data_IF_279345189425
#
_entry.id   IF_279345189425
#
_cell.length_a   1.000
_cell.length_b   1.000
_cell.length_c   1.000
_cell.angle_alpha   90.00
_cell.angle_beta   90.00
_cell.angle_gamma   90.00
#
_symmetry.space_group_name_H-M   'P 1'
#
loop_
_entity.id
_entity.type
_entity.pdbx_description
1 polymer ?
#
# COMPACT_ATOMS: atom_id res chain seq x y z
N UNK A 1 2.21 -15.15 4.05
CA UNK A 1 1.68 -13.84 4.32
C UNK A 1 1.67 -12.51 3.22
N UNK A 2 0.31 -12.55 3.01
CA UNK A 2 0.22 -11.36 2.27
C UNK A 2 0.93 -9.75 2.84
N UNK A 3 1.38 -8.80 2.02
CA UNK A 3 2.05 -7.60 2.76
C UNK A 3 1.79 -6.30 1.77
N UNK A 4 2.00 -5.32 2.39
CA UNK A 4 1.96 -3.91 1.45
C UNK A 4 2.87 -2.78 1.97
N UNK A 5 3.71 -2.84 1.29
CA UNK A 5 4.98 -1.47 1.16
C UNK A 5 3.96 -0.48 0.98
N UNK A 6 4.33 0.77 1.91
CA UNK A 6 3.46 1.75 1.80
C UNK A 6 4.91 2.99 1.88
N UNK A 7 5.47 3.10 0.66
CA UNK A 7 6.36 4.53 0.78
C UNK A 7 5.92 5.95 1.04
N UNK A 8 6.39 6.39 0.95
CA UNK A 8 6.33 8.04 1.33
C UNK A 8 7.52 8.97 1.42
N UNK A 9 7.27 10.00 1.06
CA UNK A 9 8.63 11.14 1.18
C UNK A 9 9.82 11.36 2.08
N UNK A 10 9.20 11.26 3.40
CA UNK A 10 9.72 11.42 4.72
C UNK A 10 8.38 12.18 6.17
N UNK A 11 9.09 11.73 7.34
CA UNK A 11 8.49 12.14 8.32
C UNK A 11 8.29 13.74 8.36
N UNK A 12 7.41 14.19 9.62
CA UNK A 12 7.18 15.68 9.85
C UNK A 12 7.04 16.54 8.60
N UNK A 13 6.26 16.04 7.45
CA UNK A 13 5.53 16.69 6.43
C UNK A 13 4.11 17.06 6.79
N UNK A 14 3.85 17.60 5.55
CA UNK A 14 2.54 17.58 5.04
C UNK A 14 0.80 16.44 4.46
N UNK A 15 1.87 15.80 3.30
CA UNK A 15 0.71 15.05 2.85
C UNK A 15 0.48 13.56 3.58
N UNK A 16 2.29 13.40 4.01
CA UNK A 16 2.29 11.93 4.59
C UNK A 16 1.59 11.35 5.80
N UNK A 17 1.11 12.47 6.71
CA UNK A 17 0.44 11.84 8.19
C UNK A 17 -0.82 11.82 7.55
N UNK A 18 -1.64 12.83 6.64
CA UNK A 18 -2.86 12.31 5.76
C UNK A 18 -2.87 10.80 5.44
N UNK A 19 -2.10 9.96 4.67
CA UNK A 19 -2.16 9.05 3.88
C UNK A 19 -1.76 8.08 5.10
N UNK A 20 -0.68 8.01 5.91
CA UNK A 20 -0.44 7.00 7.00
C UNK A 20 -1.33 7.28 7.86
N UNK A 21 -2.39 8.01 8.40
CA UNK A 21 -3.49 8.12 9.25
C UNK A 21 -4.40 7.54 8.54
N UNK A 22 -4.95 7.80 7.50
CA UNK A 22 -5.96 7.00 6.94
C UNK A 22 -6.17 5.62 6.90
N UNK A 23 -4.62 5.16 6.04
CA UNK A 23 -4.27 3.86 6.41
C UNK A 23 -4.46 3.03 7.74
N UNK A 24 -4.11 3.47 8.93
CA UNK A 24 -4.24 3.80 10.34
C UNK A 24 -5.75 3.64 10.69
N UNK A 25 -6.30 4.06 9.96
CA UNK A 25 -8.00 4.23 10.38
C UNK A 25 -8.31 2.82 10.02
N UNK A 26 -8.11 2.31 8.98
CA UNK A 26 -8.25 1.30 8.36
C UNK A 26 -7.21 0.24 8.41
N UNK A 27 -6.33 -0.20 9.39
CA UNK A 27 -5.32 -1.08 9.49
C UNK A 27 -6.17 -2.16 10.10
N UNK A 28 -7.60 -2.15 10.76
CA UNK A 28 -7.72 -3.56 10.92
C UNK A 28 -8.66 -4.26 10.19
N UNK A 29 -9.17 -3.52 9.02
CA UNK A 29 -9.29 -3.95 7.80
C UNK A 29 -8.76 -4.55 6.79
N UNK A 30 -7.33 -4.08 6.71
CA UNK A 30 -6.69 -4.78 6.65
C UNK A 30 -5.99 -6.32 6.95
N UNK A 31 -5.60 -6.26 8.37
CA UNK A 31 -5.55 -7.08 8.95
C UNK A 31 -6.25 -8.48 8.75
N UNK A 32 -7.52 -8.21 8.79
CA UNK A 32 -9.15 -8.92 8.71
C UNK A 32 -9.28 -10.07 7.16
N UNK A 33 -8.54 -8.49 6.48
CA UNK A 33 -8.19 -9.30 5.18
C UNK A 33 -6.90 -10.26 4.55
N UNK A 34 -6.05 -10.19 5.78
CA UNK A 34 -5.15 -11.73 5.64
C UNK A 34 -3.57 -10.66 5.23
N UNK A 35 -3.74 -9.25 5.28
CA UNK A 35 -2.55 -7.98 4.74
C UNK A 35 -1.55 -8.01 6.18
N UNK A 36 -0.35 -7.47 5.73
CA UNK A 36 0.25 -6.84 6.71
C UNK A 36 0.98 -5.50 6.42
N UNK A 37 0.65 -4.21 6.75
CA UNK A 37 1.19 -2.96 6.47
C UNK A 37 2.70 -2.59 6.79
N UNK A 38 3.48 -2.20 6.01
CA UNK A 38 4.78 -1.75 6.13
C UNK A 38 5.07 -0.47 5.72
N UNK A 39 4.30 0.81 6.33
CA UNK A 39 4.99 1.73 5.76
C UNK A 39 7.24 2.41 5.85
N UNK A 40 7.19 3.02 4.60
CA UNK A 40 8.84 2.79 4.81
C UNK A 40 9.16 4.41 4.52
N UNK A 41 9.99 5.16 5.01
CA UNK A 41 10.75 6.68 4.51
C UNK A 41 12.21 5.98 4.94
N UNK A 42 13.31 7.37 3.88
CA UNK A 42 14.45 7.33 4.22
C UNK A 42 14.26 7.82 5.56
N UNK A 43 13.90 8.02 6.46
CA UNK A 43 14.14 8.35 7.69
C UNK A 43 14.62 7.82 8.47
N UNK A 44 14.99 7.78 9.63
CA UNK A 44 15.71 6.77 10.97
C UNK A 44 14.42 6.41 11.47
N UNK A 45 14.77 5.00 11.74
CA UNK A 45 13.54 4.64 13.40
C UNK A 45 13.51 5.66 14.40
N UNK A 46 14.73 5.94 15.06
CA UNK A 46 14.58 7.37 15.36
C UNK A 46 13.45 8.35 15.44
N UNK A 47 14.07 8.93 13.98
CA UNK A 47 12.92 10.20 13.99
C UNK A 47 11.56 9.71 14.04
N UNK A 48 11.05 8.22 13.16
CA UNK A 48 9.93 7.61 13.49
C UNK A 48 9.40 7.39 14.49
N UNK A 49 9.91 7.25 15.85
CA UNK A 49 9.78 7.10 17.10
C UNK A 49 9.21 8.37 17.83
N UNK A 50 9.67 9.74 17.22
CA UNK A 50 10.01 11.24 17.98
C UNK A 50 9.01 11.60 17.14
N UNK A 51 8.34 11.04 16.06
CA UNK A 51 6.97 11.31 15.34
C UNK A 51 5.70 10.53 15.78
N UNK A 52 5.95 9.14 16.69
CA UNK A 52 4.81 8.80 16.72
C UNK A 52 4.52 9.13 18.05
N UNK A 53 5.15 9.37 18.63
CA UNK A 53 5.09 10.01 20.33
C UNK A 53 4.81 11.51 20.29
N UNK A 54 4.88 12.17 18.98
CA UNK A 54 4.25 14.03 19.34
C UNK A 54 3.23 13.97 18.50
N UNK A 55 3.02 13.49 17.44
CA UNK A 55 2.05 13.58 16.46
C UNK A 55 0.90 12.90 16.82
N UNK A 56 -0.40 13.37 16.85
CA UNK A 56 -1.63 13.18 17.01
C UNK A 56 -2.35 11.69 16.20
N UNK A 57 -1.94 12.12 14.65
CA UNK A 57 -2.27 11.46 13.63
C UNK A 57 -1.57 10.42 13.93
N UNK A 58 0.05 10.09 13.72
CA UNK A 58 1.23 9.04 13.69
C UNK A 58 0.91 8.68 15.09
N UNK A 59 0.79 9.31 16.07
CA UNK A 59 0.49 8.10 16.87
C UNK A 59 -0.52 6.84 16.90
N UNK A 60 -1.79 6.68 16.17
CA UNK A 60 -3.01 6.06 15.79
C UNK A 60 -1.80 4.79 15.12
N UNK A 61 -0.99 5.00 14.36
CA UNK A 61 -0.42 4.16 13.76
C UNK A 61 0.27 2.59 14.96
N UNK A 62 -0.28 1.38 14.41
CA UNK A 62 -0.22 0.10 14.95
C UNK A 62 0.65 -0.69 14.15
N UNK A 63 0.83 -0.36 12.57
CA UNK A 63 1.59 -0.95 11.91
C UNK A 63 2.66 -0.96 12.04
N UNK A 64 3.75 -1.60 11.38
CA UNK A 64 5.36 -1.42 11.36
C UNK A 64 5.90 -0.13 10.77
N UNK A 65 6.86 0.49 11.06
CA UNK A 65 7.29 1.86 10.48
C UNK A 65 9.10 1.34 10.29
N UNK A 66 9.30 1.13 8.57
CA UNK A 66 10.86 0.91 8.23
C UNK A 66 11.32 2.29 8.11
N UNK A 67 12.67 1.87 8.83
CA UNK A 67 13.78 3.18 8.56
C UNK A 67 14.36 2.68 7.47
N UNK A 68 14.59 3.58 6.25
CA UNK A 68 15.56 2.94 5.12
C UNK A 68 16.19 3.82 4.89
N UNK A 69 17.40 4.57 5.64
CA UNK A 69 18.53 5.10 5.96
C UNK A 69 19.12 5.16 4.85
N UNK A 70 19.43 4.61 4.39
CA UNK A 70 20.52 3.63 3.12
C UNK A 70 19.91 4.14 1.95
N UNK A 71 18.64 4.01 1.71
CA UNK A 71 17.45 3.91 0.69
C UNK A 71 17.44 2.28 0.00
N UNK A 72 17.70 1.23 0.70
CA UNK A 72 18.60 0.11 -0.05
C UNK A 72 16.89 -0.29 -0.28
N UNK A 73 15.61 0.13 0.24
CA UNK A 73 14.34 -0.54 0.02
C UNK A 73 13.49 0.21 -1.21
N UNK A 74 13.55 1.28 -0.45
CA UNK A 74 12.98 2.48 -1.95
C UNK A 74 14.09 2.31 -3.20
N UNK A 75 14.97 1.64 -3.04
CA UNK A 75 15.71 1.71 -4.73
C UNK A 75 15.53 0.15 -5.12
N UNK A 76 15.49 -0.78 -4.04
CA UNK A 76 14.39 -2.33 -4.58
C UNK A 76 13.12 -2.43 -5.37
N UNK A 77 12.59 -1.40 -4.67
CA UNK A 77 11.23 -0.93 -5.26
C UNK A 77 11.04 -0.03 -6.71
N UNK A 78 12.44 1.12 -6.66
CA UNK A 78 12.35 1.54 -7.83
C UNK A 78 11.58 2.76 -8.14
N UNK A 79 11.31 3.36 -6.54
CA UNK A 79 10.48 4.28 -5.91
C UNK A 79 11.54 5.59 -5.06
N UNK A 80 13.03 5.36 -5.23
CA UNK A 80 13.96 6.25 -4.89
C UNK A 80 13.95 7.52 -5.82
N UNK A 81 13.84 8.65 -5.22
CA UNK A 81 13.91 9.89 -6.36
C UNK A 81 15.27 11.15 -5.27
N UNK A 82 16.44 10.72 -5.79
CA UNK A 82 17.84 10.71 -6.04
C UNK A 82 18.02 12.01 -5.68
N UNK A 83 17.07 13.03 -6.39
CA UNK A 83 17.87 14.23 -5.69
C UNK A 83 17.19 15.56 -4.99
N UNK A 84 16.19 14.22 -4.09
CA UNK A 84 15.54 14.90 -3.17
C UNK A 84 15.65 13.53 -1.84
N UNK A 85 17.00 12.78 -1.94
CA UNK A 85 17.05 11.90 -0.86
C UNK A 85 15.64 10.62 -0.17
N UNK A 86 14.63 10.87 -1.36
CA UNK A 86 13.15 10.60 -0.69
C UNK A 86 12.48 9.32 -1.53
N UNK A 87 11.37 8.56 -0.86
CA UNK A 87 11.18 8.00 -1.60
C UNK A 87 9.71 8.40 -2.76
N UNK A 88 8.95 8.23 -3.82
CA UNK A 88 8.26 8.63 -4.30
C UNK A 88 6.79 7.83 -3.25
N UNK A 89 5.77 8.17 -3.44
CA UNK A 89 4.50 7.73 -3.18
C UNK A 89 4.13 6.29 -3.60
N UNK A 90 4.96 5.82 -3.30
CA UNK A 90 5.04 3.81 -3.67
C UNK A 90 4.04 3.43 -2.78
N UNK A 91 3.07 2.31 -3.53
CA UNK A 91 2.56 1.31 -2.76
C UNK A 91 2.67 -0.08 -3.45
N UNK A 92 2.84 -0.94 -2.74
CA UNK A 92 3.07 -2.66 -3.60
C UNK A 92 2.74 -3.20 -2.67
N UNK A 93 1.56 -4.42 -3.48
CA UNK A 93 0.56 -5.26 -2.97
C UNK A 93 1.59 -6.56 -3.37
N UNK A 94 1.92 -7.25 -2.44
CA UNK A 94 3.08 -8.42 -2.44
C UNK A 94 2.22 -9.41 -1.93
N UNK A 95 2.16 -10.61 -2.51
CA UNK A 95 1.80 -12.06 -2.70
C UNK A 95 2.90 -12.59 -1.70
N UNK A 96 2.21 -13.72 -1.08
CA UNK A 96 3.06 -14.69 -0.21
C UNK A 96 4.39 -15.52 -0.75
N UNK A 97 4.39 -15.81 -2.13
CA UNK A 97 5.82 -15.84 -2.95
C UNK A 97 6.68 -15.11 -3.41
N UNK A 98 6.23 -13.77 -2.87
CA UNK A 98 6.88 -12.10 -2.95
C UNK A 98 6.75 -11.38 -4.42
N UNK A 99 6.24 -12.05 -5.03
CA UNK A 99 5.30 -11.35 -6.20
C UNK A 99 4.46 -10.28 -5.93
N UNK A 100 5.04 -8.99 -6.96
CA UNK A 100 4.16 -7.50 -6.86
C UNK A 100 2.62 -7.87 -7.81
N UNK A 101 1.39 -8.27 -7.14
CA UNK A 101 0.57 -8.16 -7.77
C UNK A 101 -0.54 -7.05 -8.42
N UNK A 102 -0.05 -5.93 -7.76
CA UNK A 102 -0.93 -4.43 -7.73
C UNK A 102 0.42 -3.12 -7.27
N UNK A 103 0.53 -1.90 -7.97
CA UNK A 103 0.99 -1.26 -7.41
C UNK A 103 0.79 0.10 -7.78
N UNK A 104 0.69 1.17 -6.95
CA UNK A 104 0.64 2.54 -7.09
C UNK A 104 2.21 3.41 -7.77
N UNK A 105 2.49 4.21 -8.23
CA UNK A 105 3.09 5.21 -7.75
C UNK A 105 2.80 6.56 -8.08
N UNK A 106 2.56 7.46 -6.94
CA UNK A 106 2.38 8.63 -7.35
C UNK A 106 3.40 9.71 -7.25
N UNK A 107 3.39 10.64 -8.10
CA UNK A 107 4.55 12.31 -7.42
C UNK A 107 4.05 13.04 -5.85
N UNK A 108 5.00 13.38 -5.64
CA UNK A 108 4.97 13.78 -4.19
C UNK A 108 3.82 14.32 -3.50
N UNK A 109 3.22 15.33 -4.60
CA UNK A 109 1.84 15.77 -4.17
C UNK A 109 0.54 15.60 -4.13
N UNK A 110 0.62 14.13 -4.68
CA UNK A 110 -0.74 13.47 -4.99
C UNK A 110 -0.66 12.31 -3.60
N UNK A 111 -1.68 12.82 -2.78
CA UNK A 111 -2.01 11.62 -1.62
C UNK A 111 -2.55 10.27 -2.60
N UNK A 112 -3.10 9.61 -1.45
CA UNK A 112 -3.54 8.45 -2.04
C UNK A 112 -4.69 7.97 -0.92
N UNK A 113 -5.48 6.87 -1.44
CA UNK A 113 -6.75 6.44 -0.70
C UNK A 113 -6.80 5.13 0.02
N UNK A 114 -6.40 5.19 0.99
CA UNK A 114 -6.13 3.54 1.88
C UNK A 114 -7.82 2.88 1.57
N UNK A 115 -8.67 2.99 1.31
CA UNK A 115 -9.94 2.28 1.08
C UNK A 115 -9.55 1.93 -0.31
N UNK A 116 -9.30 2.96 -1.48
CA UNK A 116 -8.89 1.99 -2.95
C UNK A 116 -7.78 1.13 -2.68
N UNK A 117 -6.81 1.50 -1.99
CA UNK A 117 -5.47 0.45 -1.70
C UNK A 117 -6.19 -1.33 -0.88
N UNK A 118 -6.86 -0.90 -0.36
CA UNK A 118 -7.89 -2.30 0.78
C UNK A 118 -8.76 -2.58 -0.63
N UNK A 119 -9.29 -2.01 -1.27
CA UNK A 119 -10.29 -2.93 -2.51
C UNK A 119 -9.30 -3.65 -3.57
N UNK A 120 -7.95 -2.93 -4.23
CA UNK A 120 -7.03 -3.56 -4.62
C UNK A 120 -6.21 -4.48 -4.30
N UNK A 121 -6.21 -4.46 -3.06
CA UNK A 121 -5.38 -5.78 -1.88
C UNK A 121 -6.34 -7.11 -2.15
N UNK A 122 -7.57 -6.72 -1.62
CA UNK A 122 -8.90 -8.09 -1.55
C UNK A 122 -9.06 -8.31 -2.96
N UNK A 123 -8.92 -7.31 -4.00
CA UNK A 123 -9.29 -7.67 -5.51
C UNK A 123 -7.66 -8.86 -6.12
N UNK A 124 -6.73 -8.57 -5.77
CA UNK A 124 -5.79 -9.25 -5.78
C UNK A 124 -5.60 -10.26 -5.33
N UNK A 125 -5.69 -10.64 -3.60
CA UNK A 125 -6.44 -11.82 -3.25
C UNK A 125 -7.14 -12.65 -3.60
N UNK A 126 -8.61 -12.01 -3.84
CA UNK A 126 -9.22 -12.96 -4.25
C UNK A 126 -8.85 -13.50 -5.70
N UNK A 127 -8.43 -12.86 -6.50
CA UNK A 127 -7.70 -13.92 -8.06
C UNK A 127 -6.80 -14.49 -7.80
N UNK A 128 -6.17 -14.82 -6.78
CA UNK A 128 -4.99 -15.75 -6.40
C UNK A 128 -5.81 -17.01 -6.03
N UNK A 129 -6.82 -17.15 -5.14
CA UNK A 129 -7.65 -17.73 -4.61
C UNK A 129 -8.50 -18.26 -5.28
N UNK A 130 -8.96 -17.65 -6.16
CA UNK A 130 -9.90 -18.02 -7.85
C UNK A 130 -9.53 -18.04 -8.76
N UNK A 131 -8.43 -18.98 -9.53
CA UNK A 131 -7.82 -18.36 -10.61
C UNK A 131 -8.32 -18.76 -11.90
N UNK A 132 -9.41 -18.80 -11.72
CA UNK A 132 -10.74 -18.94 -12.70
C UNK A 132 -10.98 -17.58 -12.51
N UNK A 133 -11.22 -16.52 -12.06
CA UNK A 133 -11.88 -15.82 -11.98
C UNK A 133 -11.33 -14.08 -12.07
N UNK A 134 -12.02 -13.30 -12.49
CA UNK A 134 -11.30 -12.00 -12.52
C UNK A 134 -12.29 -10.99 -12.08
N UNK A 135 -11.07 -9.77 -11.52
CA UNK A 135 -12.46 -8.58 -10.75
C UNK A 135 -12.49 -7.76 -11.64
N UNK A 136 -13.47 -7.70 -11.95
CA UNK A 136 -13.81 -5.77 -13.49
C UNK A 136 -13.21 -4.74 -12.70
N UNK A 137 -13.55 -3.87 -13.37
CA UNK A 137 -13.28 -2.68 -12.98
C UNK A 137 -14.38 -2.20 -11.48
N UNK A 138 -13.53 -1.17 -10.29
CA UNK A 138 -14.47 -0.85 -9.15
C UNK A 138 -14.95 -2.05 -8.49
N UNK A 139 -14.59 -3.59 -8.74
CA UNK A 139 -14.70 -4.73 -8.38
C UNK A 139 -14.92 -4.21 -6.78
N UNK A 140 -15.67 -4.61 -5.44
CA UNK A 140 -15.65 -4.79 -4.22
C UNK A 140 -16.33 -6.18 -3.95
N UNK A 141 -15.33 -6.41 -2.96
CA UNK A 141 -15.73 -7.74 -2.31
C UNK A 141 -17.55 -7.86 -2.13
N UNK A 142 -17.53 -9.17 -2.63
CA UNK A 142 -19.33 -9.29 -2.10
C UNK A 142 -19.74 -9.41 -3.67
N UNK A 143 -19.05 -8.66 -4.37
CA UNK A 143 -19.38 -8.00 -5.40
C UNK A 143 -19.43 -9.31 -6.74
N UNK A 144 -20.14 -9.27 -8.22
CA UNK A 144 -19.81 -10.08 -9.35
C UNK A 144 -18.54 -9.88 -9.95
N UNK A 145 -17.93 -10.99 -9.68
CA UNK A 145 -16.73 -11.67 -10.68
C UNK A 145 -17.00 -12.17 -11.79
N UNK A 146 -16.36 -12.17 -13.15
CA UNK A 146 -16.32 -12.46 -13.92
C UNK A 146 -15.63 -13.60 -14.37
N UNK A 147 -16.10 -14.68 -15.46
CA UNK A 147 -15.52 -15.41 -15.51
C UNK A 147 -14.83 -15.62 -16.83
N UNK A 148 -13.94 -15.86 -17.24
CA UNK A 148 -12.94 -15.23 -18.52
C UNK A 148 -13.23 -16.67 -19.64
N UNK A 149 -14.32 -16.69 -21.07
CA UNK A 149 -14.46 -17.43 -22.26
C UNK A 149 -14.58 -17.02 -22.91
N UNK A 150 -15.14 -18.00 -24.20
CA UNK A 150 -15.13 -17.48 -25.54
C UNK A 150 -16.96 -16.69 -25.55
N UNK A 151 -17.95 -17.13 -24.54
CA UNK A 151 -18.98 -17.39 -24.55
C UNK A 151 -18.90 -15.59 -24.10
N UNK A 152 -18.29 -14.78 -23.25
CA UNK A 152 -17.99 -13.72 -23.10
C UNK A 152 -17.67 -12.75 -24.23
N UNK A 153 -17.24 -12.88 -25.11
CA UNK A 153 -16.58 -12.20 -26.12
C UNK A 153 -17.60 -11.58 -26.54
N UNK A 154 -17.47 -9.75 -26.96
CA UNK A 154 -18.25 -9.25 -27.45
C UNK A 154 -19.89 -8.84 -26.52
N UNK A 155 -19.82 -9.80 -25.17
CA UNK A 155 -21.07 -9.37 -24.52
C UNK A 155 -21.05 -8.46 -23.13
N UNK A 156 -19.87 -8.05 -23.16
CA UNK A 156 -19.39 -7.07 -21.86
C UNK A 156 -19.47 -5.93 -22.77
#
# INVERSE_FOLDING_TARGET
KWSIFFFYPGDFTFVCPTELGDVADRYEEFQKAGFEIYSVSTDSHFVHKAWHDTSDTIKKIQYPMLGDRNAVIAKMFEVYKEDEGAAYRGSFIVNPDGAIMAYEINDMGVGRDAKDLLRRAKAAKFITENPRLVCPAHWEEGQETLKPGLDLVGKI
#
